data_IF_018555699741
#
_entry.id   IF_018555699741
#
_cell.length_a   1.000
_cell.length_b   1.000
_cell.length_c   1.000
_cell.angle_alpha   90.00
_cell.angle_beta   90.00
_cell.angle_gamma   90.00
#
_symmetry.space_group_name_H-M   'P 1'
#
loop_
_entity.id
_entity.type
_entity.pdbx_description
1 polymer ?
#
# COMPACT_ATOMS: atom_id res chain seq x y z
N UNK A 1 -11.86 -7.89 9.20
CA UNK A 1 -13.26 -7.39 9.67
C UNK A 1 -14.06 -8.61 9.15
N UNK A 2 -14.15 -9.17 8.22
CA UNK A 2 -15.21 -9.96 7.65
C UNK A 2 -15.15 -11.29 8.94
N UNK A 3 -14.37 -12.17 9.39
CA UNK A 3 -15.04 -13.15 10.35
C UNK A 3 -15.02 -12.94 11.43
N UNK A 4 -14.91 -11.49 12.15
CA UNK A 4 -15.51 -10.70 12.99
C UNK A 4 -16.76 -10.86 13.21
N UNK A 5 -17.80 -10.10 11.79
CA UNK A 5 -18.89 -9.88 11.95
C UNK A 5 -19.59 -11.54 11.32
N UNK A 6 -18.87 -12.33 11.37
CA UNK A 6 -19.35 -13.99 11.08
C UNK A 6 -19.23 -14.57 12.55
N UNK A 7 -18.95 -13.94 13.64
CA UNK A 7 -18.94 -14.38 14.85
C UNK A 7 -19.94 -14.58 15.58
N UNK A 8 -20.87 -15.90 15.81
CA UNK A 8 -22.37 -15.31 16.80
C UNK A 8 -21.92 -14.60 17.65
N UNK A 9 -23.47 -14.00 17.65
CA UNK A 9 -22.87 -12.60 18.62
C UNK A 9 -22.20 -11.77 19.35
N UNK A 10 -21.12 -11.57 17.76
CA UNK A 10 -20.25 -11.06 17.92
C UNK A 10 -19.94 -9.76 18.80
N UNK A 11 -20.66 -8.57 19.11
CA UNK A 11 -20.67 -7.95 20.19
C UNK A 11 -20.49 -7.89 21.73
N UNK A 12 -21.05 -9.57 21.86
CA UNK A 12 -21.05 -9.97 23.26
C UNK A 12 -19.65 -11.14 23.55
N UNK A 13 -19.13 -11.58 22.04
CA UNK A 13 -18.51 -12.52 22.67
C UNK A 13 -17.31 -12.09 22.82
N UNK A 14 -16.67 -13.03 24.10
CA UNK A 14 -15.73 -12.73 25.03
C UNK A 14 -14.77 -13.27 24.11
N UNK A 15 -14.67 -13.95 22.90
CA UNK A 15 -13.45 -14.18 22.20
C UNK A 15 -12.74 -13.65 20.78
N UNK A 16 -13.97 -12.12 20.89
CA UNK A 16 -13.79 -11.65 19.56
C UNK A 16 -12.84 -11.27 19.02
N UNK A 17 -11.82 -11.08 20.37
CA UNK A 17 -10.16 -10.42 20.46
C UNK A 17 -9.23 -11.34 19.58
N UNK A 18 -9.27 -12.70 20.59
CA UNK A 18 -8.61 -13.85 20.65
C UNK A 18 -8.65 -14.33 18.94
N UNK A 19 -9.93 -14.65 18.11
CA UNK A 19 -10.03 -15.08 17.04
C UNK A 19 -9.67 -13.38 16.34
N UNK A 20 -10.06 -12.53 16.35
CA UNK A 20 -9.39 -11.59 15.58
C UNK A 20 -7.64 -11.81 15.01
N UNK A 21 -6.95 -11.99 16.59
CA UNK A 21 -5.61 -12.01 16.59
C UNK A 21 -5.11 -13.34 16.24
N UNK A 22 -5.66 -14.57 15.74
CA UNK A 22 -5.56 -15.83 15.33
C UNK A 22 -5.65 -15.66 13.93
N UNK A 23 -6.79 -14.88 13.51
CA UNK A 23 -7.13 -14.83 11.83
C UNK A 23 -6.04 -13.87 11.31
N UNK A 24 -5.50 -12.74 12.26
CA UNK A 24 -4.66 -12.52 11.66
C UNK A 24 -3.45 -12.64 11.61
N UNK A 25 -2.80 -13.45 12.74
CA UNK A 25 -1.45 -14.57 12.68
C UNK A 25 -1.62 -15.63 12.06
N UNK A 26 -2.82 -15.96 11.12
CA UNK A 26 -2.32 -16.98 10.47
C UNK A 26 -2.35 -16.06 8.95
N UNK A 27 -2.45 -15.10 9.16
CA UNK A 27 -1.87 -14.13 7.42
C UNK A 27 -0.82 -13.75 7.72
N UNK A 28 -0.70 -13.17 8.64
CA UNK A 28 0.70 -12.53 9.20
C UNK A 28 1.36 -13.16 10.12
N UNK A 29 2.82 -13.52 9.80
CA UNK A 29 3.78 -13.85 10.65
C UNK A 29 4.13 -12.54 11.75
N UNK A 30 4.28 -11.15 11.49
CA UNK A 30 4.27 -9.80 12.18
C UNK A 30 3.59 -8.70 11.80
N UNK A 31 3.08 -7.85 12.23
CA UNK A 31 2.41 -7.01 11.97
C UNK A 31 2.84 -5.76 11.79
N UNK A 32 2.82 -4.87 11.63
CA UNK A 32 3.98 -3.35 10.60
C UNK A 32 3.74 -2.70 12.12
N UNK A 33 5.01 -2.02 12.34
CA UNK A 33 5.33 -1.87 13.85
C UNK A 33 6.31 -1.12 13.96
N UNK A 34 6.73 0.49 14.22
CA UNK A 34 7.73 1.37 14.57
C UNK A 34 8.42 1.59 13.25
N UNK A 35 7.78 1.88 12.40
CA UNK A 35 8.58 1.43 10.87
C UNK A 35 9.22 0.73 10.20
N UNK A 36 9.11 -0.88 11.35
CA UNK A 36 9.22 -2.19 10.35
C UNK A 36 7.81 -2.41 9.96
N UNK A 37 8.04 -3.25 8.27
CA UNK A 37 6.84 -3.64 7.01
C UNK A 37 6.60 -4.62 7.81
N UNK A 38 4.95 -4.76 7.48
CA UNK A 38 4.38 -6.50 8.28
C UNK A 38 4.77 -7.46 7.41
N UNK A 39 5.15 -8.54 7.84
CA UNK A 39 5.87 -9.56 6.73
C UNK A 39 4.37 -10.78 7.31
N UNK A 40 4.60 -11.45 5.96
CA UNK A 40 3.38 -12.44 6.24
C UNK A 40 3.75 -13.66 6.03
N UNK A 41 3.13 -14.22 6.33
CA UNK A 41 3.41 -16.15 5.39
C UNK A 41 3.25 -16.47 3.98
N UNK A 42 3.88 -17.28 3.49
CA UNK A 42 4.00 -17.41 1.85
C UNK A 42 2.23 -17.97 1.73
N UNK A 43 2.04 -18.52 0.70
CA UNK A 43 0.65 -18.82 0.43
C UNK A 43 0.21 -20.38 1.09
N UNK A 44 1.35 -21.42 1.29
CA UNK A 44 0.85 -22.59 1.35
C UNK A 44 0.89 -22.72 3.15
N UNK A 45 1.78 -21.99 3.55
CA UNK A 45 1.51 -21.86 4.96
C UNK A 45 0.05 -21.01 5.60
N UNK A 46 0.41 -19.91 4.72
CA UNK A 46 -1.00 -19.14 5.08
C UNK A 46 -2.49 -20.19 4.82
N UNK A 47 -2.70 -20.94 4.05
CA UNK A 47 -3.79 -21.60 3.87
C UNK A 47 -3.73 -22.43 4.66
N UNK A 48 -2.42 -23.18 5.58
CA UNK A 48 -2.57 -24.06 6.25
C UNK A 48 -3.07 -23.68 8.02
N UNK A 49 -2.35 -22.61 8.20
CA UNK A 49 -2.77 -21.92 9.37
C UNK A 49 -4.22 -21.45 9.68
N UNK A 50 -4.61 -20.62 8.51
CA UNK A 50 -6.12 -20.12 8.25
C UNK A 50 -7.07 -21.91 8.56
N UNK A 51 -6.72 -22.65 7.84
CA UNK A 51 -7.64 -23.66 7.82
C UNK A 51 -7.96 -24.40 9.72
N UNK A 52 -6.45 -24.25 10.10
CA UNK A 52 -6.12 -24.68 11.77
C UNK A 52 -6.74 -23.77 12.47
N UNK A 53 -6.79 -22.39 11.91
CA UNK A 53 -7.47 -21.26 13.10
C UNK A 53 -8.85 -21.09 12.94
N UNK A 54 -9.77 -21.75 11.68
CA UNK A 54 -10.93 -21.95 11.53
C UNK A 54 -11.46 -23.02 12.46
N UNK A 55 -10.92 -23.96 12.32
CA UNK A 55 -11.29 -25.56 12.78
C UNK A 55 -11.24 -25.19 14.29
N UNK A 56 -9.93 -25.12 14.85
CA UNK A 56 -9.98 -24.34 16.42
C UNK A 56 -11.58 -23.83 17.18
N UNK A 57 -11.48 -22.80 16.47
CA UNK A 57 -12.82 -21.67 16.81
C UNK A 57 -14.27 -22.46 16.41
N UNK A 58 -14.51 -23.23 15.24
CA UNK A 58 -15.16 -24.55 15.14
C UNK A 58 -16.03 -25.05 16.08
N UNK A 59 -15.00 -25.78 17.12
CA UNK A 59 -15.15 -26.76 17.73
C UNK A 59 -15.61 -26.11 18.90
N UNK A 60 -15.69 -24.96 18.96
CA UNK A 60 -16.25 -23.84 20.03
C UNK A 60 -17.32 -23.33 19.79
N UNK A 61 -18.02 -23.38 18.53
CA UNK A 61 -19.24 -23.25 18.57
C UNK A 61 -19.67 -21.79 18.32
N UNK A 62 -18.41 -21.08 17.80
CA UNK A 62 -18.53 -19.19 17.38
C UNK A 62 -19.00 -18.65 16.66
N UNK A 63 -19.03 -19.48 15.74
CA UNK A 63 -19.42 -19.25 13.96
C UNK A 63 -20.57 -19.32 13.97
N UNK A 64 -21.26 -18.49 12.89
CA UNK A 64 -22.56 -18.17 12.52
C UNK A 64 -22.55 -18.87 11.61
N UNK A 65 -23.77 -19.01 11.13
CA UNK A 65 -24.51 -20.06 9.45
C UNK A 65 -23.20 -19.32 8.72
N UNK A 66 -23.27 -17.89 8.54
CA UNK A 66 -22.42 -17.26 7.47
C UNK A 66 -21.04 -17.64 7.38
N UNK A 67 -20.39 -17.96 8.57
CA UNK A 67 -19.13 -17.85 8.49
C UNK A 67 -18.13 -18.78 7.62
N UNK A 68 -19.11 -20.09 7.05
CA UNK A 68 -18.39 -20.85 6.14
C UNK A 68 -18.32 -20.48 5.25
N UNK A 69 -19.37 -19.46 4.86
CA UNK A 69 -19.08 -18.69 3.56
C UNK A 69 -18.00 -17.61 3.29
N UNK A 70 -17.76 -17.15 4.43
CA UNK A 70 -16.79 -16.24 4.60
C UNK A 70 -15.77 -16.69 4.87
N UNK A 71 -15.30 -17.90 5.55
CA UNK A 71 -14.26 -18.28 5.52
C UNK A 71 -13.89 -19.52 3.65
N UNK A 72 -14.83 -20.13 3.09
CA UNK A 72 -14.56 -20.14 1.67
C UNK A 72 -13.91 -18.76 0.67
N UNK A 73 -14.80 -17.70 1.05
CA UNK A 73 -14.40 -16.79 0.30
C UNK A 73 -12.64 -16.07 0.50
N UNK A 74 -12.50 -16.70 1.86
CA UNK A 74 -10.86 -15.90 2.39
C UNK A 74 -10.24 -17.14 1.95
N UNK A 75 -10.11 -18.16 1.98
CA UNK A 75 -9.26 -19.42 1.51
C UNK A 75 -9.15 -19.04 0.19
N UNK A 76 -10.33 -18.84 -1.02
CA UNK A 76 -9.75 -18.66 -2.40
C UNK A 76 -9.02 -17.71 -2.74
N UNK A 77 -9.04 -16.30 -1.28
CA UNK A 77 -7.94 -15.31 -1.50
C UNK A 77 -6.34 -15.39 -1.01
N UNK A 78 -7.11 -16.93 -0.28
CA UNK A 78 -5.34 -17.03 0.59
C UNK A 78 -4.59 -17.80 -0.85
N UNK A 79 -5.40 -19.12 -1.63
CA UNK A 79 -4.85 -19.69 -2.51
C UNK A 79 -5.10 -19.21 -3.76
N UNK A 80 -4.86 -18.37 -4.25
CA UNK A 80 -4.83 -17.39 -5.12
C UNK A 80 -3.25 -16.34 -4.96
N UNK A 81 -3.07 -15.94 -3.79
CA UNK A 81 -2.16 -15.60 -3.26
C UNK A 81 -2.05 -13.84 -3.64
N UNK A 82 -3.45 -13.70 -2.96
CA UNK A 82 -3.95 -12.41 -3.09
C UNK A 82 -3.43 -11.59 -1.84
N UNK A 83 -3.09 -12.50 -0.51
CA UNK A 83 -2.51 -12.02 0.62
C UNK A 83 -1.02 -12.37 1.05
N UNK A 84 -0.60 -13.20 -0.28
CA UNK A 84 1.16 -13.51 0.22
C UNK A 84 1.60 -11.86 -0.58
N UNK A 85 2.69 -11.86 0.01
CA UNK A 85 3.54 -11.07 -0.45
C UNK A 85 4.52 -11.33 -1.61
N UNK A 86 4.86 -11.01 -2.89
CA UNK A 86 5.65 -11.52 -4.28
C UNK A 86 6.97 -11.17 -3.88
N UNK A 87 6.79 -9.83 -2.85
CA UNK A 87 8.06 -9.03 -2.87
C UNK A 87 8.10 -8.60 -1.57
N UNK A 88 8.96 -9.00 -0.73
CA UNK A 88 8.99 -8.13 0.90
C UNK A 88 9.72 -7.28 0.96
N UNK A 89 10.22 -7.18 0.01
CA UNK A 89 11.65 -5.33 -0.22
C UNK A 89 10.41 -4.32 -0.29
N UNK A 90 9.27 -4.58 -1.12
CA UNK A 90 8.52 -3.41 -1.84
C UNK A 90 7.50 -2.87 -0.07
N UNK A 91 7.88 -1.68 0.53
CA UNK A 91 6.76 -1.51 1.76
C UNK A 91 5.54 -1.10 1.42
N UNK A 92 4.62 -2.18 1.09
CA UNK A 92 3.03 -1.59 1.13
C UNK A 92 2.02 -2.33 2.19
N UNK A 93 2.40 -1.50 3.33
CA UNK A 93 0.92 -2.02 4.17
C UNK A 93 -0.20 -1.54 3.58
N UNK A 94 -0.88 -2.17 3.22
CA UNK A 94 -2.50 -2.41 2.44
C UNK A 94 -3.42 -1.81 3.16
N UNK A 95 -3.39 -1.42 4.62
CA UNK A 95 -4.26 -0.69 5.51
C UNK A 95 -3.56 1.16 5.04
N UNK A 96 -2.52 1.17 4.83
CA UNK A 96 -2.29 2.97 4.81
C UNK A 96 -2.83 2.92 2.98
N UNK A 97 -2.64 1.75 1.88
CA UNK A 97 -3.11 2.39 0.97
C UNK A 97 -4.64 2.45 0.55
N UNK A 98 -5.27 1.55 1.23
CA UNK A 98 -6.94 1.71 1.14
C UNK A 98 -7.45 2.93 1.24
N UNK A 99 -6.81 4.02 2.51
CA UNK A 99 -6.81 5.23 2.67
C UNK A 99 -6.49 6.31 1.64
N UNK A 100 -5.64 5.82 0.40
CA UNK A 100 -4.92 6.85 -0.37
C UNK A 100 -5.77 7.06 -1.32
N UNK A 101 -7.35 5.73 -1.61
CA UNK A 101 -7.90 5.48 -2.96
C UNK A 101 -8.97 7.33 -2.85
N UNK A 102 -9.28 7.32 -1.74
CA UNK A 102 -10.02 8.36 -1.49
C UNK A 102 -9.57 10.25 -2.13
N UNK A 103 -8.12 10.03 -1.67
CA UNK A 103 -7.27 11.13 -2.72
C UNK A 103 -6.89 10.95 -4.20
N UNK A 104 -6.80 9.57 -4.46
CA UNK A 104 -7.11 9.42 -5.88
C UNK A 104 -8.05 9.71 -6.43
N UNK A 105 -9.18 9.30 -5.86
CA UNK A 105 -10.74 9.50 -6.66
C UNK A 105 -11.02 10.86 -6.47
N UNK A 106 -10.09 11.62 -5.66
CA UNK A 106 -10.11 13.42 -5.65
C UNK A 106 -9.54 14.39 -6.66
N UNK A 107 -8.94 13.57 -7.64
CA UNK A 107 -7.29 14.12 -8.57
C UNK A 107 -8.44 14.48 -9.46
N UNK A 108 -9.56 13.82 -10.08
CA UNK A 108 -10.35 14.12 -11.13
C UNK A 108 -11.72 14.23 -11.17
N UNK A 109 -12.20 14.36 -9.62
CA UNK A 109 -13.35 14.14 -9.10
C UNK A 109 -14.57 15.04 -10.07
N UNK A 110 -13.58 16.41 -10.74
CA UNK A 110 -15.09 17.91 -10.85
C UNK A 110 -14.05 17.75 -12.34
N UNK A 111 -13.25 16.96 -12.80
CA UNK A 111 -13.03 17.41 -14.26
C UNK A 111 -12.38 15.77 -14.47
N UNK A 112 -12.91 15.80 -15.91
CA UNK A 112 -12.47 14.48 -17.02
C UNK A 112 -11.22 14.79 -17.49
N UNK A 113 -10.16 13.93 -17.52
CA UNK A 113 -8.94 14.56 -17.55
C UNK A 113 -8.58 13.33 -18.44
N UNK A 114 -7.37 13.26 -19.39
CA UNK A 114 -6.71 11.92 -20.26
C UNK A 114 -5.44 11.45 -18.58
N UNK A 115 -5.39 9.73 -19.30
CA UNK A 115 -4.39 9.46 -18.44
C UNK A 115 -3.00 10.42 -17.96
N UNK A 116 -2.45 11.17 -19.58
CA UNK A 116 -1.17 11.78 -19.10
C UNK A 116 -1.49 12.90 -17.81
N UNK A 117 -2.90 13.61 -17.88
CA UNK A 117 -3.06 14.69 -16.66
C UNK A 117 -3.18 13.54 -15.37
N UNK A 118 -4.04 12.74 -15.46
CA UNK A 118 -4.06 11.60 -13.90
C UNK A 118 -2.41 10.88 -13.96
N UNK A 119 -1.27 10.85 -14.40
CA UNK A 119 0.04 10.62 -13.79
C UNK A 119 0.55 11.90 -13.78
N UNK A 120 0.23 13.29 -14.16
CA UNK A 120 0.89 14.58 -13.97
C UNK A 120 0.22 14.79 -12.33
N UNK A 121 -0.92 14.81 -11.92
CA UNK A 121 -1.39 14.98 -10.90
C UNK A 121 -1.05 14.06 -9.81
N UNK A 122 -1.03 12.32 -10.08
CA UNK A 122 -0.50 11.34 -9.40
C UNK A 122 0.60 11.74 -8.91
N UNK A 123 1.91 12.05 -9.59
CA UNK A 123 3.60 12.53 -9.24
C UNK A 123 2.77 13.63 -7.83
N UNK A 124 2.42 14.86 -8.29
CA UNK A 124 2.30 15.86 -7.49
C UNK A 124 1.33 15.35 -5.77
N UNK A 125 0.21 14.71 -6.14
CA UNK A 125 -0.78 14.12 -5.23
C UNK A 125 0.77 13.01 -4.42
N UNK A 126 1.54 12.32 -4.92
CA UNK A 126 2.31 11.34 -3.94
C UNK A 126 3.46 12.29 -3.26
N UNK A 127 4.37 13.47 -4.17
CA UNK A 127 4.90 13.78 -3.78
C UNK A 127 4.98 15.18 -2.63
N UNK A 128 4.20 15.61 -2.76
CA UNK A 128 3.11 16.51 -1.74
C UNK A 128 2.86 15.92 -0.23
N UNK A 129 2.41 14.76 -0.64
CA UNK A 129 2.26 13.86 1.24
C UNK A 129 3.59 13.72 1.41
N UNK A 130 4.57 13.24 0.96
CA UNK A 130 5.79 13.13 1.12
C UNK A 130 6.78 14.39 1.82
N UNK A 131 6.79 15.37 0.80
CA UNK A 131 6.78 16.61 1.77
C UNK A 131 5.93 17.02 2.80
N UNK A 132 4.71 16.83 3.13
CA UNK A 132 4.50 16.92 4.83
C UNK A 132 4.56 16.17 5.50
N UNK A 133 4.94 15.08 5.44
CA UNK A 133 5.46 14.08 6.32
C UNK A 133 7.46 14.29 6.63
N UNK A 134 7.81 14.48 5.72
CA UNK A 134 9.36 15.36 5.58
C UNK A 134 9.23 16.59 6.68
N UNK A 135 8.66 17.61 6.30
CA UNK A 135 8.39 18.69 7.62
C UNK A 135 8.15 18.46 8.49
N UNK A 136 7.14 17.57 9.20
CA UNK A 136 6.64 17.21 10.32
C UNK A 136 7.61 16.38 10.57
N UNK A 137 8.24 15.86 10.18
CA UNK A 137 9.69 15.01 10.66
C UNK A 137 10.62 15.77 10.88
N UNK A 138 10.43 17.09 10.79
CA UNK A 138 11.47 18.12 10.84
C UNK A 138 13.07 17.47 9.94
N UNK A 139 12.44 16.90 8.87
CA UNK A 139 13.57 16.56 7.64
C UNK A 139 13.58 17.69 6.56
N UNK A 140 13.73 19.12 7.10
CA UNK A 140 13.84 19.82 6.14
C UNK A 140 14.84 20.39 5.06
N UNK A 141 14.91 19.34 4.44
CA UNK A 141 15.67 20.19 2.93
C UNK A 141 15.26 21.59 2.37
N UNK A 142 15.78 21.79 1.56
CA UNK A 142 15.89 23.27 1.20
C UNK A 142 14.31 22.98 -0.10
N UNK A 143 14.69 21.70 -0.94
CA UNK A 143 13.40 21.51 -1.82
C UNK A 143 11.80 21.45 -0.57
N UNK A 144 12.32 20.60 0.33
CA UNK A 144 10.85 20.75 1.10
C UNK A 144 10.45 21.95 1.82
N UNK A 145 11.68 22.60 2.43
CA UNK A 145 11.31 23.92 2.88
C UNK A 145 10.38 24.86 1.55
N UNK A 146 11.18 25.03 0.11
CA UNK A 146 10.53 26.26 -0.80
C UNK A 146 9.32 25.20 -1.14
N UNK A 147 9.40 23.82 -1.15
CA UNK A 147 7.69 23.58 -1.57
C UNK A 147 6.53 22.90 -0.71
N UNK A 148 6.68 23.31 0.65
CA UNK A 148 5.91 23.21 1.96
C UNK A 148 4.42 23.65 1.48
N UNK A 149 3.46 23.07 1.09
CA UNK A 149 2.36 23.67 1.36
C UNK A 149 2.04 23.66 -0.22
N UNK A 150 2.71 23.81 -1.12
CA UNK A 150 2.38 23.55 -2.42
C UNK A 150 1.73 22.62 -3.21
N UNK A 151 0.81 22.83 -4.28
CA UNK A 151 -0.14 21.22 -4.69
C UNK A 151 0.74 21.04 -6.00
N UNK A 152 1.66 22.26 -6.11
CA UNK A 152 1.92 21.61 -8.07
C UNK A 152 3.51 21.29 -7.88
N UNK A 153 4.08 20.91 -7.17
CA UNK A 153 5.42 20.26 -6.70
C UNK A 153 6.24 20.25 -7.94
N UNK A 154 5.66 19.70 -8.94
CA UNK A 154 6.62 19.12 -10.44
C UNK A 154 6.51 20.60 -11.07
N UNK A 155 5.54 21.71 -11.14
CA UNK A 155 5.82 22.87 -11.60
C UNK A 155 6.73 23.72 -11.09
N UNK A 156 6.77 23.63 -9.54
CA UNK A 156 7.67 24.26 -8.70
C UNK A 156 9.22 24.10 -8.84
N UNK A 157 9.13 22.56 -9.20
CA UNK A 157 10.73 22.18 -9.73
C UNK A 157 11.23 22.82 -11.06
N UNK A 158 10.37 22.19 -12.27
CA UNK A 158 10.69 23.08 -13.46
C UNK A 158 10.80 24.29 -13.77
N UNK A 159 10.10 24.92 -12.70
CA UNK A 159 10.41 26.69 -12.93
C UNK A 159 12.01 26.72 -12.43
N UNK A 160 11.93 25.67 -10.73
CA UNK A 160 13.59 25.74 -10.31
C UNK A 160 14.63 25.00 -11.90
N UNK A 161 14.51 24.45 -12.37
CA UNK A 161 15.50 23.79 -13.26
C UNK A 161 15.27 24.44 -14.37
N UNK A 162 14.47 25.35 -14.90
CA UNK A 162 14.82 26.53 -16.00
C UNK A 162 15.49 27.56 -15.38
N UNK A 163 14.79 28.05 -14.27
CA UNK A 163 15.73 30.09 -13.72
C UNK A 163 17.28 29.15 -13.22
N UNK A 164 17.42 28.08 -13.01
CA UNK A 164 18.79 27.37 -12.52
C UNK A 164 19.66 27.13 -13.86
N UNK A 165 19.25 26.70 -14.91
CA UNK A 165 19.60 26.54 -16.19
C UNK A 165 19.95 28.21 -17.30
N UNK A 166 19.42 29.23 -16.90
CA UNK A 166 19.55 30.36 -17.59
C UNK A 166 20.42 30.81 -16.38
N UNK A 167 20.45 31.04 -15.20
CA UNK A 167 21.65 31.39 -14.33
C UNK A 167 22.65 30.95 -14.49
N UNK A 168 23.00 29.66 -14.84
CA UNK A 168 24.49 28.97 -15.31
C UNK A 168 25.24 30.04 -16.59
N UNK A 169 24.17 30.18 -17.43
CA UNK A 169 24.54 30.76 -18.61
C UNK A 169 25.10 32.17 -18.16
N UNK A 170 24.24 32.97 -17.21
CA UNK A 170 24.67 34.44 -16.89
C UNK A 170 25.94 35.02 -15.95
N UNK A 171 25.94 35.90 -15.76
CA UNK A 171 27.08 36.18 -15.31
C UNK A 171 26.87 36.92 -13.65
N UNK A 172 24.69 36.93 -13.72
CA UNK A 172 24.68 37.32 -12.30
C UNK A 172 24.84 36.52 -11.40
N UNK A 173 25.48 36.59 -10.21
CA UNK A 173 25.33 36.18 -8.78
C UNK A 173 24.62 35.62 -7.90
N UNK A 174 23.07 35.27 -8.83
CA UNK A 174 21.47 35.00 -7.99
C UNK A 174 21.55 33.90 -7.12
N UNK A 175 21.31 33.64 -6.05
CA UNK A 175 21.06 31.74 -5.52
C UNK A 175 20.38 31.04 -6.34
N UNK A 176 20.69 29.88 -6.33
CA UNK A 176 20.16 28.58 -6.86
C UNK A 176 18.99 28.38 -6.22
N UNK A 177 18.02 28.36 -6.84
CA UNK A 177 16.90 27.29 -6.64
C UNK A 177 16.72 25.70 -6.04
N UNK A 178 16.13 25.84 -4.84
CA UNK A 178 15.77 24.33 -4.92
C UNK A 178 15.69 23.47 -5.60
N UNK A 179 15.70 22.14 -6.37
CA UNK A 179 15.51 21.23 -7.42
C UNK A 179 15.13 19.86 -6.41
N UNK A 180 14.29 19.43 -7.19
CA UNK A 180 13.55 18.43 -6.58
C UNK A 180 14.71 17.32 -6.77
N UNK A 181 15.09 16.43 -5.49
CA UNK A 181 16.70 16.07 -5.38
C UNK A 181 16.81 14.57 -6.70
N UNK A 182 17.30 14.03 -7.12
CA UNK A 182 17.52 12.71 -7.43
C UNK A 182 17.67 11.50 -6.46
N UNK A 183 16.89 10.62 -5.96
CA UNK A 183 16.95 10.53 -4.92
C UNK A 183 17.54 8.46 -5.47
N UNK A 184 18.51 8.17 -5.21
CA UNK A 184 18.79 6.35 -5.26
C UNK A 184 17.83 5.95 -3.95
N UNK A 185 17.18 5.40 -4.13
CA UNK A 185 16.52 4.65 -3.57
C UNK A 185 16.53 3.49 -3.12
N UNK A 186 17.71 2.81 -3.64
CA UNK A 186 18.43 1.40 -3.83
C UNK A 186 16.79 0.49 -4.01
N UNK A 187 14.89 1.19 -3.75
CA UNK A 187 14.21 0.61 -4.03
C UNK A 187 14.09 0.56 -5.66
N UNK A 188 13.75 -1.31 -6.09
CA UNK A 188 13.53 -1.45 -7.16
C UNK A 188 11.99 -1.73 -7.34
N UNK A 189 11.44 -0.23 -8.17
CA UNK A 189 10.53 -0.64 -8.54
C UNK A 189 10.12 -1.01 -9.85
N UNK A 190 8.92 -1.72 -9.86
CA UNK A 190 8.56 -2.72 -11.34
C UNK A 190 6.89 -3.40 -11.06
N UNK A 191 6.56 -3.82 -12.18
CA UNK A 191 5.79 -4.79 -12.82
C UNK A 191 6.41 -6.31 -12.24
N UNK A 192 6.54 -6.70 -11.26
CA UNK A 192 6.35 -8.37 -10.94
C UNK A 192 5.30 -9.08 -11.59
N UNK A 193 6.11 -10.21 -12.25
CA UNK A 193 4.52 -11.07 -13.24
C UNK A 193 4.33 -12.08 -12.12
N UNK A 194 3.20 -11.98 -11.87
CA UNK A 194 2.04 -12.55 -11.60
C UNK A 194 1.91 -14.26 -11.92
N UNK A 195 2.38 -15.45 -10.95
CA UNK A 195 1.87 -16.53 -11.76
C UNK A 195 0.56 -16.52 -11.79
N UNK A 196 -0.37 -16.44 -11.00
CA UNK A 196 -1.84 -16.12 -11.16
C UNK A 196 -2.27 -15.36 -12.42
N UNK A 197 -1.90 -14.57 -13.23
CA UNK A 197 -2.02 -13.43 -14.49
C UNK A 197 -1.34 -14.65 -15.38
N UNK A 198 0.10 -15.02 -15.16
CA UNK A 198 0.60 -15.95 -16.26
C UNK A 198 -0.23 -17.06 -16.59
N UNK A 199 -0.92 -17.75 -15.53
CA UNK A 199 -1.38 -19.29 -15.41
C UNK A 199 -3.02 -18.72 -16.06
N UNK A 200 -3.49 -17.28 -16.06
CA UNK A 200 -4.93 -16.89 -16.69
C UNK A 200 -5.65 -17.44 -15.47
N UNK A 201 -5.60 -17.16 -14.17
CA UNK A 201 -6.04 -17.86 -13.04
C UNK A 201 -6.08 -19.31 -12.87
N UNK A 202 -5.23 -20.12 -13.22
CA UNK A 202 -5.20 -21.46 -13.03
C UNK A 202 -5.69 -21.97 -14.00
N UNK A 203 -6.07 -21.42 -15.40
CA UNK A 203 -6.80 -22.02 -16.42
C UNK A 203 -5.62 -22.65 -17.33
N UNK A 204 -4.67 -22.16 -17.30
CA UNK A 204 -3.58 -22.49 -18.13
C UNK A 204 -2.59 -23.38 -17.50
N UNK A 205 -2.58 -24.56 -17.54
CA UNK A 205 -0.98 -25.64 -16.86
C UNK A 205 0.34 -24.91 -17.84
N UNK A 206 0.79 -24.75 -16.82
CA UNK A 206 2.62 -24.79 -17.10
C UNK A 206 2.80 -26.17 -17.99
N UNK A 207 3.23 -26.40 -18.77
CA UNK A 207 3.79 -27.32 -19.51
C UNK A 207 5.35 -27.16 -19.16
N UNK A 208 5.74 -28.13 -18.36
CA UNK A 208 6.92 -28.54 -17.65
C UNK A 208 7.98 -28.27 -19.10
#
# INVERSE_FOLDING_TARGET
>A
QRYVAAILNASKSPFRSAIAADISGAILKMHAEHGRPAEYWDRGEQEQRLLAAFEKWAEKGVWSAAAQKVHQEQLKHVRKGCLERSDQHLRSDGSRVEGTHKGWNSLQRAQPSGIVMLTALGHDFVLRRNIRVAFSRRQMTPFVKFTHGSHHIQLSNHVAKVYNGLREKGTQLLPLLPELPDVDSGETFGLVASDNATTFGGLLIKEE
#
